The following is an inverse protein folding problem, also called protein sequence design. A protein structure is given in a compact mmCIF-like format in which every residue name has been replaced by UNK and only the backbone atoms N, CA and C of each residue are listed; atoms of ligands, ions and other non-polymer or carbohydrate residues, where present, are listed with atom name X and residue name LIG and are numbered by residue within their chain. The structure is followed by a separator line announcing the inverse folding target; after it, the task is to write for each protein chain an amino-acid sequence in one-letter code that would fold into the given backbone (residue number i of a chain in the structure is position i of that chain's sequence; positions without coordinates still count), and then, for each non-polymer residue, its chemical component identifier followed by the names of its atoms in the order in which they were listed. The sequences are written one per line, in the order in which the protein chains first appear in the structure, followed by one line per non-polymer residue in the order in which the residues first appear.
data_IF_039538839733
#
_entry.id   IF_039538839733
#
_cell.length_a   1.000
_cell.length_b   1.000
_cell.length_c   1.000
_cell.angle_alpha   90.00
_cell.angle_beta   90.00
_cell.angle_gamma   90.00
#
_symmetry.space_group_name_H-M   'P 1'
#
loop_
_entity.id
_entity.type
_entity.pdbx_description
1 polymer ?
#
# COMPACT_ATOMS: atom_id res chain seq x y z
N UNK A 1 1.91 3.82 -17.49
CA UNK A 1 0.19 3.11 -17.23
C UNK A 1 0.08 1.67 -17.65
N UNK A 2 -0.36 1.17 -16.69
CA UNK A 2 -0.84 -0.46 -17.14
C UNK A 2 -2.02 -0.71 -16.70
N UNK A 3 -3.09 -1.07 -17.70
CA UNK A 3 -4.55 -1.34 -17.41
C UNK A 3 -4.95 -3.00 -17.67
N UNK A 4 -6.43 -2.64 -17.21
CA UNK A 4 -7.85 -3.60 -17.56
C UNK A 4 -7.11 -5.20 -17.30
N UNK A 5 -5.69 -5.45 -17.26
CA UNK A 5 -5.41 -6.55 -16.75
C UNK A 5 -6.40 -8.07 -16.36
N UNK A 6 -6.14 -9.08 -16.79
CA UNK A 6 -7.13 -9.71 -15.83
C UNK A 6 -6.49 -11.28 -15.74
N UNK A 7 -6.12 -11.96 -14.67
CA UNK A 7 -5.28 -13.31 -14.55
C UNK A 7 -3.84 -12.73 -14.91
N UNK A 8 -3.40 -12.04 -14.89
CA UNK A 8 -1.70 -11.91 -15.25
C UNK A 8 -1.20 -12.09 -14.61
N UNK A 9 -0.29 -12.92 -14.43
CA UNK A 9 0.95 -13.00 -13.01
C UNK A 9 2.23 -12.49 -13.39
N UNK A 10 2.12 -11.94 -14.39
CA UNK A 10 4.26 -11.73 -15.12
C UNK A 10 3.73 -10.29 -15.58
N UNK A 11 3.06 -9.58 -15.08
CA UNK A 11 3.50 -8.21 -15.74
C UNK A 11 3.92 -7.02 -15.28
N UNK A 12 5.21 -7.23 -16.21
CA UNK A 12 6.27 -6.47 -15.65
C UNK A 12 6.92 -4.86 -16.21
N UNK A 13 7.01 -4.35 -15.45
CA UNK A 13 7.13 -2.41 -15.93
C UNK A 13 8.90 -2.11 -15.59
N UNK A 14 9.69 -1.92 -16.74
CA UNK A 14 10.74 -0.95 -16.31
C UNK A 14 10.64 0.11 -16.31
N UNK A 15 11.29 0.03 -15.11
CA UNK A 15 11.51 2.08 -14.95
C UNK A 15 12.59 2.45 -15.56
N UNK A 16 12.52 3.88 -16.58
CA UNK A 16 13.23 4.01 -17.71
C UNK A 16 14.00 5.18 -16.76
N UNK A 17 13.19 6.18 -16.29
CA UNK A 17 13.75 7.18 -15.18
C UNK A 17 13.17 7.44 -13.86
N UNK A 18 13.66 7.77 -13.11
CA UNK A 18 13.76 7.56 -11.86
C UNK A 18 12.36 8.44 -11.44
N UNK A 19 12.30 10.12 -12.35
CA UNK A 19 10.87 10.81 -12.02
C UNK A 19 9.62 10.35 -12.85
N UNK A 20 9.81 9.17 -12.95
CA UNK A 20 8.13 8.74 -13.41
C UNK A 20 7.55 8.47 -12.91
N UNK A 21 6.15 8.48 -13.17
CA UNK A 21 5.11 7.97 -11.69
C UNK A 21 4.55 6.65 -12.65
N UNK A 22 4.50 5.27 -12.04
CA UNK A 22 3.78 4.46 -12.36
C UNK A 22 1.85 4.31 -12.19
N UNK A 23 1.29 4.11 -13.31
CA UNK A 23 -0.52 3.99 -12.90
C UNK A 23 -0.98 2.72 -13.57
N UNK A 24 -1.17 1.71 -12.67
CA UNK A 24 -1.75 0.81 -12.50
C UNK A 24 -3.29 0.61 -11.85
N UNK A 25 -4.13 0.45 -13.27
CA UNK A 25 -5.67 0.70 -13.23
C UNK A 25 -6.55 -0.49 -13.76
N UNK A 26 -7.93 -0.57 -12.91
CA UNK A 26 -8.49 -1.67 -13.35
C UNK A 26 -7.70 -2.95 -13.33
N UNK A 27 -6.75 -3.28 -13.10
CA UNK A 27 -6.34 -4.91 -12.84
C UNK A 27 -6.77 -5.94 -11.72
N UNK A 28 -7.17 -7.11 -12.34
CA UNK A 28 -7.70 -7.81 -11.90
C UNK A 28 -7.35 -9.15 -11.71
N UNK A 29 -6.97 -10.06 -10.53
CA UNK A 29 -6.54 -11.20 -9.78
C UNK A 29 -4.90 -10.98 -10.97
N UNK A 30 -4.35 -10.34 -10.76
CA UNK A 30 -2.66 -9.88 -11.05
C UNK A 30 -1.79 -9.50 -10.81
N UNK A 31 -0.30 -9.65 -10.82
CA UNK A 31 0.33 -9.56 -10.24
C UNK A 31 1.60 -8.63 -11.25
N UNK A 32 1.94 -7.12 -10.84
CA UNK A 32 2.40 -6.45 -11.29
C UNK A 32 4.02 -6.09 -10.89
N UNK A 33 4.82 -6.19 -11.14
CA UNK A 33 6.46 -6.19 -10.94
C UNK A 33 6.89 -4.81 -11.70
N UNK A 34 7.22 -3.80 -10.88
CA UNK A 34 7.83 -2.64 -11.28
C UNK A 34 9.12 -2.63 -10.79
N UNK A 35 10.20 -3.06 -11.71
CA UNK A 35 11.78 -2.91 -11.63
C UNK A 35 12.40 -1.11 -12.26
N UNK A 36 13.34 -1.79 -10.90
CA UNK A 36 13.89 -0.06 -10.89
C UNK A 36 13.72 1.03 -10.14
N UNK A 37 14.00 2.38 -9.36
CA UNK A 37 13.32 2.98 -8.84
C UNK A 37 12.30 4.26 -9.81
N UNK A 38 11.01 4.57 -9.05
CA UNK A 38 10.40 5.76 -9.58
C UNK A 38 10.18 6.36 -8.82
N UNK A 39 9.07 7.79 -8.99
CA UNK A 39 8.79 8.43 -8.06
C UNK A 39 7.53 8.01 -7.81
N UNK A 40 6.65 7.94 -7.99
CA UNK A 40 5.64 7.26 -7.12
C UNK A 40 5.17 6.43 -8.02
N UNK A 41 4.08 5.34 -7.28
CA UNK A 41 3.41 4.37 -7.73
C UNK A 41 1.52 4.90 -7.01
N UNK A 42 0.65 4.33 -8.47
CA UNK A 42 -0.40 4.69 -8.09
C UNK A 42 -1.59 3.19 -8.61
N UNK A 43 -2.20 2.31 -7.24
CA UNK A 43 -2.86 1.19 -7.52
C UNK A 43 -4.35 1.66 -7.85
N UNK A 44 -4.87 1.53 -8.74
CA UNK A 44 -6.44 2.20 -8.71
C UNK A 44 -7.20 1.62 -9.41
N UNK A 45 -8.51 1.27 -8.27
CA UNK A 45 -9.39 0.33 -8.62
C UNK A 45 -9.46 -0.81 -9.13
N UNK A 46 -8.53 -1.56 -8.30
CA UNK A 46 -7.82 -2.94 -8.58
C UNK A 46 -8.46 -3.85 -7.77
N UNK A 47 -8.67 -5.32 -7.77
CA UNK A 47 -9.19 -6.34 -7.15
C UNK A 47 -8.24 -7.72 -7.34
N UNK A 48 -7.91 -8.34 -6.34
CA UNK A 48 -6.96 -9.20 -6.79
C UNK A 48 -5.88 -9.38 -6.65
N UNK A 49 -5.35 -7.76 -6.39
CA UNK A 49 -3.89 -7.79 -7.44
C UNK A 49 -2.80 -7.56 -6.45
N UNK A 50 -1.45 -7.73 -6.59
CA UNK A 50 -0.43 -7.95 -6.03
C UNK A 50 0.51 -6.94 -7.28
N UNK A 51 1.40 -6.24 -6.14
CA UNK A 51 2.30 -4.76 -6.80
C UNK A 51 3.96 -5.29 -5.78
N UNK A 52 4.70 -5.72 -6.44
CA UNK A 52 5.93 -5.77 -6.32
C UNK A 52 6.75 -4.71 -6.95
N UNK A 53 7.21 -3.89 -6.11
CA UNK A 53 8.07 -3.02 -6.50
C UNK A 53 9.95 -2.48 -5.75
N UNK A 54 10.32 -2.24 -6.42
CA UNK A 54 11.73 -1.82 -5.96
C UNK A 54 12.32 -0.79 -4.83
N UNK A 55 11.38 0.17 -5.46
CA UNK A 55 11.54 1.75 -4.57
C UNK A 55 10.80 2.71 -4.90
N UNK A 56 10.75 3.75 -4.29
CA UNK A 56 9.63 4.84 -5.03
C UNK A 56 10.48 6.29 -4.10
N UNK A 57 10.32 7.30 -5.08
CA UNK A 57 10.66 8.56 -4.21
C UNK A 57 10.42 9.33 -3.38
N UNK A 58 8.26 9.10 -3.52
CA UNK A 58 7.74 9.39 -2.55
C UNK A 58 6.70 8.65 -2.45
N UNK A 59 5.55 8.32 -2.97
CA UNK A 59 4.41 7.51 -2.22
C UNK A 59 4.44 6.35 -3.35
N UNK A 60 4.02 5.55 -2.59
CA UNK A 60 2.40 4.78 -2.97
C UNK A 60 0.93 4.73 -2.62
N UNK A 61 0.21 5.07 -3.34
CA UNK A 61 -1.39 5.21 -3.47
C UNK A 61 -1.87 3.89 -3.78
N UNK A 62 -2.81 3.87 -2.74
CA UNK A 62 -3.40 2.60 -3.23
C UNK A 62 -5.10 3.23 -2.92
N UNK A 63 -5.73 2.58 -3.80
CA UNK A 63 -7.39 4.23 -3.99
C UNK A 63 -8.48 3.03 -4.61
N UNK A 64 -9.42 2.85 -4.11
CA UNK A 64 -10.67 2.13 -4.54
C UNK A 64 -10.64 0.64 -5.15
N UNK A 65 -9.43 -0.11 -4.13
CA UNK A 65 -9.04 -1.13 -4.32
C UNK A 65 -9.59 -2.42 -3.43
N UNK A 66 -9.52 -3.85 -3.91
CA UNK A 66 -10.07 -4.70 -3.46
C UNK A 66 -9.43 -6.12 -3.02
N UNK A 67 -8.85 -6.53 -1.59
CA UNK A 67 -7.92 -7.31 -1.62
C UNK A 67 -6.73 -7.38 -2.36
N UNK A 68 -5.66 -6.38 -2.23
CA UNK A 68 -4.28 -5.63 -2.87
C UNK A 68 -3.25 -6.39 -1.93
N UNK A 69 -2.52 -6.59 -2.63
CA UNK A 69 -1.33 -6.88 -1.77
C UNK A 69 -0.32 -5.77 -2.42
N UNK A 70 0.51 -5.39 -1.31
CA UNK A 70 1.66 -3.80 -1.75
C UNK A 70 2.94 -4.64 -1.19
N UNK A 71 4.20 -5.38 -1.74
CA UNK A 71 5.21 -5.81 -1.62
C UNK A 71 6.67 -4.96 -1.79
N UNK A 72 7.63 -3.74 -1.16
CA UNK A 72 8.60 -2.87 -1.42
C UNK A 72 10.13 -4.32 -1.23
N UNK A 73 10.47 -4.38 -2.02
CA UNK A 73 11.88 -4.43 -1.96
C UNK A 73 13.02 -3.64 -1.20
N UNK A 74 12.66 -2.26 -1.36
CA UNK A 74 14.07 -1.25 -1.37
C UNK A 74 13.19 -0.34 -0.25
N UNK A 75 13.43 1.16 -0.54
CA UNK A 75 12.98 2.04 -0.17
C UNK A 75 11.51 2.67 -0.30
N UNK A 76 10.30 2.51 0.33
CA UNK A 76 9.07 3.73 0.29
C UNK A 76 8.83 4.62 1.21
N UNK A 77 9.08 5.79 1.20
CA UNK A 77 8.69 6.97 2.28
C UNK A 77 7.19 6.64 3.26
N UNK A 78 6.25 6.75 1.97
CA UNK A 78 4.69 6.95 2.47
C UNK A 78 3.91 6.01 1.77
N UNK A 79 3.03 5.23 2.20
CA UNK A 79 1.95 4.64 1.90
C UNK A 79 0.61 5.20 2.03
N UNK A 80 -0.34 5.61 1.21
CA UNK A 80 -1.45 6.14 1.24
C UNK A 80 -2.90 5.02 0.87
N UNK A 81 -3.66 5.06 1.52
CA UNK A 81 -4.45 3.74 1.39
C UNK A 81 -5.86 4.48 2.03
N UNK A 82 -6.70 4.75 0.39
CA UNK A 82 -7.75 5.45 0.62
C UNK A 82 -8.53 4.43 -0.29
N UNK A 83 -10.14 4.55 0.06
CA UNK A 83 -11.47 3.72 0.17
C UNK A 83 -11.11 2.22 -0.22
N UNK A 84 -10.05 1.50 0.57
CA UNK A 84 -9.33 0.20 0.12
C UNK A 84 -9.94 -0.82 1.35
N UNK A 85 -10.41 -1.98 0.85
CA UNK A 85 -10.86 -2.94 1.72
C UNK A 85 -9.75 -4.24 1.76
N UNK A 86 -8.91 -4.77 2.13
CA UNK A 86 -8.55 -5.60 2.45
C UNK A 86 -7.15 -5.43 1.25
N UNK A 87 -6.03 -4.47 2.36
CA UNK A 87 -4.89 -4.12 2.06
C UNK A 87 -3.56 -4.71 2.84
N UNK A 88 -2.96 -5.92 2.62
CA UNK A 88 -1.27 -6.40 2.95
C UNK A 88 -0.26 -4.99 2.11
N UNK A 89 0.28 -4.87 2.97
CA UNK A 89 1.69 -4.03 2.96
C UNK A 89 2.85 -4.75 3.48
N UNK A 90 3.57 -5.35 2.35
CA UNK A 90 5.10 -6.36 3.20
C UNK A 90 6.15 -4.89 2.69
N UNK A 91 6.70 -4.64 4.06
CA UNK A 91 8.10 -3.29 3.99
C UNK A 91 9.13 -4.34 3.72
N UNK A 92 10.11 -3.60 3.64
CA UNK A 92 11.91 -3.91 3.38
C UNK A 92 12.19 -3.52 4.43
N UNK A 93 13.17 -4.08 5.00
CA UNK A 93 14.34 -3.55 6.29
C UNK A 93 14.38 -2.13 5.74
N UNK A 94 14.43 -1.59 4.60
CA UNK A 94 14.68 -0.28 4.37
C UNK A 94 14.00 0.83 4.41
N UNK A 95 12.36 0.13 4.36
CA UNK A 95 11.30 0.72 4.39
C UNK A 95 10.39 0.45 5.57
N UNK A 96 11.00 0.59 6.72
CA UNK A 96 10.31 0.03 8.17
C UNK A 96 9.84 1.58 8.97
N UNK A 97 10.35 2.70 8.64
CA UNK A 97 9.94 3.70 8.65
C UNK A 97 9.05 4.44 8.06
N UNK A 98 8.28 3.89 7.25
CA UNK A 98 7.41 4.49 6.12
C UNK A 98 6.23 4.93 7.05
N UNK A 99 5.99 6.03 6.61
CA UNK A 99 4.45 6.63 7.20
C UNK A 99 3.19 5.68 6.55
N UNK A 100 2.37 5.53 7.15
CA UNK A 100 1.23 5.01 6.80
C UNK A 100 -0.04 5.95 6.59
N UNK A 101 -0.56 6.21 5.77
CA UNK A 101 -2.17 7.00 6.11
C UNK A 101 -2.92 6.40 5.14
N UNK A 102 -3.96 6.44 6.02
CA UNK A 102 -5.64 5.71 5.42
C UNK A 102 -6.51 6.39 5.40
N UNK A 103 -7.10 6.26 4.91
CA UNK A 103 -8.70 7.06 4.94
C UNK A 103 -9.77 5.80 4.70
N UNK A 104 -10.78 5.71 5.05
CA UNK A 104 -11.86 5.20 4.55
C UNK A 104 -11.53 3.95 4.08
N UNK A 105 -10.84 3.24 4.57
CA UNK A 105 -10.61 1.81 4.42
C UNK A 105 -10.46 0.48 5.66
N UNK A 106 -10.35 -0.53 4.80
CA UNK A 106 -10.58 -1.66 6.01
C UNK A 106 -10.06 -2.43 5.77
N UNK A 107 -9.70 -3.53 6.67
CA UNK A 107 -8.80 -4.97 6.63
C UNK A 107 -7.03 -4.75 6.13
N UNK A 108 -6.67 -3.63 6.75
CA UNK A 108 -5.43 -3.06 6.55
C UNK A 108 -4.48 -3.85 7.08
N UNK A 109 -3.29 -4.26 6.86
CA UNK A 109 -2.56 -4.95 7.54
C UNK A 109 -1.03 -4.70 6.80
N UNK A 110 -0.17 -4.35 8.02
CA UNK A 110 1.20 -4.07 7.49
C UNK A 110 2.18 -4.81 8.16
N UNK A 111 2.99 -5.50 6.79
CA UNK A 111 3.97 -6.84 7.38
C UNK A 111 5.00 -6.17 7.56
N UNK A 112 5.55 -6.50 8.66
CA UNK A 112 7.13 -6.07 8.97
C UNK A 112 8.10 -7.17 9.12
N UNK A 113 9.10 -7.18 8.25
CA UNK A 113 10.15 -8.29 8.33
C UNK A 113 10.68 -8.50 9.55
N UNK A 114 10.88 -9.56 10.28
CA UNK A 114 11.41 -10.28 10.89
C UNK A 114 13.32 -10.97 10.51
N UNK A 115 14.36 -10.75 11.55
CA UNK A 115 15.69 -11.51 11.35
C UNK A 115 15.79 -12.74 10.55
N UNK A 116 14.71 -13.76 10.95
CA UNK A 116 14.31 -15.09 10.68
C UNK A 116 14.04 -14.89 9.12
N UNK A 117 13.49 -14.24 8.71
CA UNK A 117 13.25 -14.12 7.49
C UNK A 117 11.06 -14.37 7.23
N UNK A 118 10.66 -14.20 8.41
CA UNK A 118 9.42 -14.51 8.37
C UNK A 118 8.46 -12.69 8.39
N UNK A 119 7.18 -12.94 8.41
CA UNK A 119 6.81 -11.56 8.62
C UNK A 119 6.09 -11.47 9.84
N UNK A 120 6.17 -10.24 10.95
CA UNK A 120 5.57 -9.94 12.01
C UNK A 120 3.95 -8.95 11.59
N UNK A 121 3.05 -9.29 11.42
CA UNK A 121 1.52 -8.72 11.13
C UNK A 121 0.87 -7.41 12.27
N UNK A 122 0.56 -6.52 11.71
CA UNK A 122 0.10 -5.72 12.19
C UNK A 122 -1.19 -4.55 11.78
N UNK A 123 -2.27 -5.16 12.16
CA UNK A 123 -3.28 -4.74 11.82
C UNK A 123 -3.40 -3.18 11.94
N UNK A 124 -3.45 -2.40 11.36
CA UNK A 124 -3.74 -0.63 11.20
C UNK A 124 -5.78 -0.28 11.85
N UNK A 125 -5.76 0.34 12.58
CA UNK A 125 -6.85 0.22 13.03
C UNK A 125 -8.02 1.53 12.68
N UNK A 126 -8.73 1.12 12.28
CA UNK A 126 -9.50 1.64 11.24
C UNK A 126 -10.97 1.76 11.95
N UNK A 127 -10.73 2.20 13.62
CA UNK A 127 -12.42 2.87 13.94
C UNK A 127 -11.51 3.63 15.07
N UNK A 128 -12.05 4.44 15.26
CA UNK A 128 -11.54 6.12 15.82
C UNK A 128 -13.18 6.70 16.92
N UNK A 129 -12.56 6.73 17.98
CA UNK A 129 -13.38 7.60 18.80
C UNK A 129 -13.30 8.95 18.99
N UNK A 130 -14.65 9.85 18.76
CA UNK A 130 -14.37 11.34 18.87
C UNK A 130 -15.02 11.41 20.43
N UNK A 131 -14.50 12.48 20.85
CA UNK A 131 -15.76 13.18 21.93
C UNK A 131 -15.37 14.64 21.86
N UNK A 132 -16.53 15.33 22.25
CA UNK A 132 -16.26 17.03 22.58
C UNK A 132 -15.94 17.08 23.74
N UNK A 133 -15.26 17.98 24.34
CA UNK A 133 -14.70 18.03 26.00
C UNK A 133 -15.24 19.71 26.08
N UNK A 134 -15.84 20.06 25.44
CA UNK A 134 -16.19 21.43 25.66
C UNK A 134 -15.76 22.63 25.10
N UNK A 135 -14.05 22.16 24.95
CA UNK A 135 -13.01 23.38 24.59
C UNK A 135 -12.93 22.80 22.75
N UNK A 136 -13.60 21.70 22.50
CA UNK A 136 -12.82 21.05 21.17
C UNK A 136 -13.31 19.75 20.71
N UNK A 137 -12.68 19.11 19.56
CA UNK A 137 -12.86 17.40 19.47
C UNK A 137 -11.04 16.82 20.13
N UNK A 138 -11.40 15.77 20.49
CA UNK A 138 -10.31 14.74 20.99
C UNK A 138 -10.50 13.33 20.60
N UNK A 139 -9.85 12.89 19.38
CA UNK A 139 -9.75 11.43 18.62
C UNK A 139 -9.04 10.99 19.25
N UNK A 140 -9.41 9.99 19.35
CA UNK A 140 -8.12 8.53 19.73
C UNK A 140 -8.48 7.21 18.68
N UNK A 141 -7.58 6.26 18.61
CA UNK A 141 -8.04 5.52 18.26
C UNK A 141 -8.82 4.50 19.11
N UNK A 142 -10.24 3.67 18.57
CA UNK A 142 -10.47 2.97 19.06
C UNK A 142 -10.28 1.34 18.82
N UNK A 143 -9.49 0.78 19.11
CA UNK A 143 -8.84 -0.29 18.98
C UNK A 143 -10.06 -1.25 19.52
N UNK A 144 -10.18 -2.82 19.12
CA UNK A 144 -10.82 -3.58 19.84
C UNK A 144 -9.66 -4.74 20.49
N UNK A 145 -8.73 -4.72 19.89
CA UNK A 145 -7.36 -5.34 20.11
C UNK A 145 -6.95 -5.64 21.79
#
# INVERSE_FOLDING_TARGET
MKENYKGNKEITVNVNQIKESIYIYKCTDSVVNVKGKTNSIVLDNCNKTALLFESVISSVDVVNCQRVQVQVTGLMPTINIDKTDGCQVYLSEESKSAEIITAKSSEMNILVPSSDGDYTEYAVPEQFKTTFTGKGLTTTVNDLA
#
